data_IF_295897522840
#
_entry.id   IF_295897522840
#
_cell.length_a   1.000
_cell.length_b   1.000
_cell.length_c   1.000
_cell.angle_alpha   90.00
_cell.angle_beta   90.00
_cell.angle_gamma   90.00
#
_symmetry.space_group_name_H-M   'P 1'
#
loop_
_entity.id
_entity.type
_entity.pdbx_description
1 polymer ?
#
# COMPACT_ATOMS: atom_id res chain seq x y z
N UNK A 1 7.34 3.63 11.87
CA UNK A 1 5.78 4.54 11.33
C UNK A 1 5.18 3.41 11.70
N UNK A 2 4.15 3.77 12.26
CA UNK A 2 2.68 2.53 12.90
C UNK A 2 2.07 1.82 11.52
N UNK A 3 1.54 0.77 11.97
CA UNK A 3 1.33 0.08 10.66
C UNK A 3 -0.39 -0.40 11.40
N UNK A 4 -1.44 -0.95 10.68
CA UNK A 4 -2.50 -1.65 11.27
C UNK A 4 -1.74 -2.99 11.95
N UNK A 5 -2.64 -3.23 12.85
CA UNK A 5 -1.71 -4.77 13.29
C UNK A 5 -2.97 -5.69 13.54
N UNK A 6 -1.89 -7.37 13.17
CA UNK A 6 -2.69 -8.50 12.81
C UNK A 6 -4.09 -8.75 14.64
N UNK A 7 -3.01 -7.96 15.65
CA UNK A 7 -3.91 -8.31 17.14
C UNK A 7 -4.91 -6.99 17.34
N UNK A 8 -5.04 -6.50 16.59
CA UNK A 8 -6.34 -4.74 16.95
C UNK A 8 -5.22 -4.07 17.42
N UNK A 9 -4.03 -4.02 17.57
CA UNK A 9 -3.33 -2.92 18.27
C UNK A 9 -2.11 -2.37 16.60
N UNK A 10 -2.09 -1.11 16.63
CA UNK A 10 -1.16 -0.50 15.88
C UNK A 10 0.46 -1.19 16.11
N UNK A 11 1.24 -1.96 15.32
CA UNK A 11 2.47 -1.89 15.54
C UNK A 11 3.24 -0.73 15.26
N UNK A 12 4.38 -0.42 15.39
CA UNK A 12 5.29 0.59 14.88
C UNK A 12 6.54 -0.08 14.41
N UNK A 13 6.83 -0.12 13.18
CA UNK A 13 7.88 -0.24 12.41
C UNK A 13 9.07 0.26 12.90
N UNK A 14 10.42 -0.48 13.03
CA UNK A 14 11.35 0.42 13.57
C UNK A 14 12.30 0.98 12.24
N UNK A 15 12.63 1.65 11.53
CA UNK A 15 13.16 2.21 10.36
C UNK A 15 14.36 2.95 11.18
N UNK A 16 15.41 2.49 10.80
CA UNK A 16 16.92 3.12 11.20
C UNK A 16 17.41 4.29 10.40
N UNK A 17 18.07 5.03 10.61
CA UNK A 17 18.82 5.95 9.41
C UNK A 17 19.50 4.91 8.55
N UNK A 18 20.08 3.85 8.95
CA UNK A 18 20.99 3.40 8.17
C UNK A 18 20.10 2.91 7.30
N UNK A 19 18.62 2.12 6.97
CA UNK A 19 17.69 1.69 6.69
C UNK A 19 17.10 3.00 4.96
N UNK A 20 17.10 3.83 5.99
CA UNK A 20 16.54 5.31 4.98
C UNK A 20 17.59 5.49 4.58
N UNK A 21 18.87 6.12 4.51
CA UNK A 21 20.08 6.48 3.93
C UNK A 21 20.11 5.13 2.80
N UNK A 22 20.09 4.02 3.09
CA UNK A 22 19.99 2.69 1.79
C UNK A 22 19.33 2.62 0.73
N UNK A 23 18.28 2.85 1.68
CA UNK A 23 16.36 3.48 0.13
C UNK A 23 16.79 4.96 -0.13
N UNK A 24 17.23 5.48 -0.13
CA UNK A 24 17.64 7.28 -0.29
C UNK A 24 19.06 6.76 -1.45
N UNK A 25 19.82 5.96 -1.53
CA UNK A 25 20.75 5.55 -2.53
C UNK A 25 20.44 4.71 -3.31
N UNK A 26 19.78 3.45 -3.02
CA UNK A 26 19.03 2.61 -3.79
C UNK A 26 18.01 3.62 -5.16
N UNK A 27 16.98 4.48 -4.27
CA UNK A 27 16.53 5.36 -5.24
C UNK A 27 17.06 6.34 -6.09
N UNK A 28 17.97 6.55 -5.32
CA UNK A 28 19.15 7.39 -6.74
C UNK A 28 19.44 6.93 -7.73
N UNK A 29 19.85 5.51 -7.77
CA UNK A 29 20.36 4.28 -8.82
C UNK A 29 19.07 4.32 -9.96
N UNK A 30 17.99 4.41 -9.66
CA UNK A 30 16.71 4.35 -10.30
C UNK A 30 16.86 4.72 -11.94
N UNK A 31 16.30 4.80 -12.33
CA UNK A 31 15.70 5.70 -13.55
C UNK A 31 14.66 6.95 -13.50
N UNK A 32 14.03 6.74 -12.22
CA UNK A 32 13.21 7.71 -11.84
C UNK A 32 14.46 9.10 -11.55
N UNK A 33 15.24 9.08 -10.92
CA UNK A 33 16.69 10.16 -10.78
C UNK A 33 17.14 10.08 -11.93
N UNK A 34 17.79 9.19 -12.99
CA UNK A 34 18.52 9.63 -14.13
C UNK A 34 17.74 10.71 -14.97
N UNK A 35 16.54 10.94 -14.74
CA UNK A 35 15.77 11.65 -15.79
C UNK A 35 14.76 12.80 -14.65
N UNK A 36 15.35 12.66 -13.53
CA UNK A 36 15.22 14.15 -12.72
C UNK A 36 15.72 15.15 -13.29
N UNK A 37 14.99 16.32 -12.91
CA UNK A 37 15.77 17.42 -13.13
C UNK A 37 15.05 18.87 -11.94
N UNK A 38 16.08 19.64 -11.56
CA UNK A 38 16.30 20.37 -10.31
C UNK A 38 14.90 21.04 -10.70
N UNK A 39 14.61 21.42 -11.42
CA UNK A 39 13.41 22.28 -11.76
C UNK A 39 11.98 21.51 -11.72
N UNK A 40 12.20 20.32 -11.60
CA UNK A 40 10.82 19.43 -11.12
C UNK A 40 9.85 19.66 -10.30
N UNK A 41 8.47 19.54 -9.76
CA UNK A 41 7.90 19.61 -8.83
C UNK A 41 7.27 18.95 -8.49
N UNK A 42 7.31 18.16 -7.23
CA UNK A 42 6.81 17.28 -6.70
C UNK A 42 6.16 17.08 -5.96
N UNK A 43 4.86 16.80 -6.07
CA UNK A 43 3.64 16.42 -5.40
C UNK A 43 3.93 15.93 -4.03
N UNK A 44 3.70 16.73 -2.85
CA UNK A 44 3.99 15.90 -1.79
C UNK A 44 1.84 15.93 -0.79
N UNK A 45 1.76 14.67 -1.27
CA UNK A 45 0.55 14.28 -1.38
C UNK A 45 -0.17 13.70 0.63
N UNK A 46 0.93 12.48 0.62
CA UNK A 46 0.62 11.89 1.52
C UNK A 46 0.86 12.32 3.12
N UNK A 47 -0.14 11.72 3.65
CA UNK A 47 0.04 12.13 5.37
C UNK A 47 1.50 11.41 5.81
N UNK A 48 2.43 12.75 6.64
CA UNK A 48 3.61 11.98 7.46
C UNK A 48 3.30 10.98 8.16
N UNK A 49 2.35 10.22 8.22
CA UNK A 49 1.86 8.78 8.98
C UNK A 49 2.14 8.09 7.75
N UNK A 50 1.96 7.71 6.76
CA UNK A 50 2.56 6.80 5.62
C UNK A 50 4.16 6.94 5.37
N UNK A 51 4.69 5.97 5.28
CA UNK A 51 6.27 5.75 4.52
C UNK A 51 6.18 6.57 3.25
N UNK A 52 5.02 6.29 2.07
CA UNK A 52 4.92 6.94 0.93
C UNK A 52 5.47 8.35 1.08
N UNK A 53 5.08 9.13 1.78
CA UNK A 53 5.75 10.89 2.85
C UNK A 53 6.95 10.47 2.77
N UNK A 54 7.82 9.79 2.69
CA UNK A 54 9.23 9.58 3.01
C UNK A 54 9.65 9.66 0.97
N UNK A 55 8.57 8.48 0.19
CA UNK A 55 9.22 8.51 -1.24
C UNK A 55 8.55 10.01 -1.72
N UNK A 56 8.34 10.54 -1.38
CA UNK A 56 7.79 11.88 -1.94
C UNK A 56 8.65 12.35 -1.87
N UNK A 57 9.09 12.71 -0.42
CA UNK A 57 10.30 13.81 -0.20
C UNK A 57 11.58 13.39 -0.82
N UNK A 58 11.97 11.88 -0.45
CA UNK A 58 13.21 11.03 -1.41
C UNK A 58 13.29 11.40 -2.58
N UNK A 59 12.17 11.47 -3.30
CA UNK A 59 12.04 11.72 -4.87
C UNK A 59 12.59 13.68 -4.88
N UNK A 60 12.28 14.52 -4.61
CA UNK A 60 12.37 15.86 -4.25
C UNK A 60 13.64 16.30 -3.58
N UNK A 61 14.00 16.14 -2.67
CA UNK A 61 14.76 16.30 -1.71
C UNK A 61 16.66 16.21 -1.91
N UNK A 62 17.07 15.10 -2.22
CA UNK A 62 18.11 15.18 -2.97
C UNK A 62 18.76 15.57 -4.13
N UNK A 63 17.20 16.04 -5.44
CA UNK A 63 17.71 16.23 -6.54
C UNK A 63 17.84 18.18 -6.30
N UNK A 64 17.41 18.22 -5.62
CA UNK A 64 17.38 20.30 -5.30
C UNK A 64 15.97 20.69 -6.12
N UNK A 65 14.80 19.71 -5.95
CA UNK A 65 13.82 20.20 -6.67
C UNK A 65 12.23 20.71 -6.06
N UNK A 66 11.53 21.55 -6.57
CA UNK A 66 10.38 22.07 -5.88
C UNK A 66 9.64 20.97 -5.16
N UNK A 67 9.14 20.87 -3.83
CA UNK A 67 8.18 20.59 -3.32
C UNK A 67 6.22 20.88 -3.51
N UNK A 68 5.55 20.51 -3.70
CA UNK A 68 4.51 21.18 -4.04
C UNK A 68 3.11 20.58 -3.29
N UNK A 69 2.96 21.58 -1.97
CA UNK A 69 2.45 20.61 -0.40
C UNK A 69 0.86 20.66 -0.79
N UNK A 70 0.35 19.43 -1.04
CA UNK A 70 -0.93 19.68 -0.78
C UNK A 70 -1.67 19.57 0.71
N UNK A 71 -2.58 20.88 0.89
CA UNK A 71 -3.30 20.77 2.08
C UNK A 71 -4.32 19.93 2.68
N UNK A 72 -4.78 20.16 3.41
CA UNK A 72 -6.39 19.40 4.15
C UNK A 72 -7.25 19.47 3.09
N UNK A 73 -7.98 20.67 2.53
CA UNK A 73 -8.36 20.80 1.24
C UNK A 73 -8.72 20.15 0.25
N UNK A 74 -7.29 19.65 -0.50
CA UNK A 74 -6.75 19.01 -1.54
C UNK A 74 -6.79 17.59 -1.31
N UNK A 75 -6.26 17.02 -0.11
CA UNK A 75 -6.14 16.07 0.18
C UNK A 75 -8.04 15.42 0.32
N UNK A 76 -8.99 15.66 0.56
CA UNK A 76 -10.30 15.80 0.53
C UNK A 76 -11.12 15.97 -0.48
N UNK A 77 -10.99 16.88 -1.71
CA UNK A 77 -11.53 17.08 -3.04
C UNK A 77 -10.65 16.66 -3.68
N UNK A 78 -10.91 15.89 -4.78
CA UNK A 78 -10.21 15.11 -6.00
C UNK A 78 -10.22 16.47 -6.96
N UNK A 79 -11.33 17.52 -7.00
CA UNK A 79 -11.59 18.64 -7.70
C UNK A 79 -10.37 19.53 -7.83
N UNK A 80 -10.17 19.84 -6.04
CA UNK A 80 -8.71 21.00 -5.39
C UNK A 80 -7.56 20.33 -5.78
N UNK A 81 -7.49 19.05 -5.84
CA UNK A 81 -6.59 18.32 -5.89
C UNK A 81 -5.83 18.58 -7.52
N UNK A 82 -7.00 18.45 -8.08
CA UNK A 82 -6.51 18.32 -9.62
C UNK A 82 -6.26 19.88 -10.17
N UNK A 83 -6.72 20.70 -9.40
CA UNK A 83 -6.63 22.23 -9.67
C UNK A 83 -5.32 22.26 -8.90
N UNK A 84 -5.02 21.96 -7.91
CA UNK A 84 -3.26 22.31 -7.34
C UNK A 84 -2.32 21.64 -8.73
N UNK A 85 -2.24 20.27 -9.32
CA UNK A 85 -1.66 19.47 -10.17
C UNK A 85 -1.54 20.65 -10.73
N UNK A 86 -2.62 21.47 -11.96
CA UNK A 86 -2.58 22.16 -12.97
C UNK A 86 -1.85 23.32 -12.52
N UNK A 87 -2.27 24.11 -11.64
CA UNK A 87 -1.89 25.38 -11.11
C UNK A 87 -0.34 25.73 -11.11
N UNK A 88 0.15 24.61 -10.13
CA UNK A 88 1.25 24.05 -9.69
C UNK A 88 2.44 23.51 -10.90
N UNK A 89 1.64 23.21 -11.81
CA UNK A 89 2.59 22.51 -13.06
C UNK A 89 3.38 21.23 -12.18
N UNK A 90 3.05 20.45 -11.95
CA UNK A 90 3.27 19.62 -11.26
C UNK A 90 3.56 18.05 -12.32
N UNK A 91 5.17 18.09 -12.21
CA UNK A 91 5.85 16.81 -13.04
C UNK A 91 5.85 15.60 -12.06
N UNK A 92 6.18 15.56 -11.27
CA UNK A 92 6.19 14.16 -10.47
C UNK A 92 5.39 13.88 -9.57
N UNK A 93 4.79 12.77 -9.31
CA UNK A 93 2.84 12.30 -8.66
C UNK A 93 3.46 10.75 -8.52
N UNK A 94 3.03 10.82 -6.96
CA UNK A 94 2.88 9.14 -6.23
C UNK A 94 1.62 9.40 -5.88
N UNK A 95 0.43 7.98 -6.40
CA UNK A 95 -0.57 8.14 -6.31
C UNK A 95 -0.80 6.16 -5.70
N UNK A 96 -1.78 6.35 -4.66
CA UNK A 96 -2.77 5.00 -4.80
C UNK A 96 -3.55 4.81 -6.17
N UNK A 97 -4.10 3.66 -6.53
CA UNK A 97 -4.51 3.30 -8.02
C UNK A 97 -6.03 3.93 -7.48
N UNK A 98 -6.30 3.68 -6.08
CA UNK A 98 -7.80 3.86 -5.94
C UNK A 98 -8.23 5.16 -5.80
N UNK A 99 -6.54 6.32 -5.47
CA UNK A 99 -7.44 7.81 -5.67
C UNK A 99 -6.86 8.21 -7.36
N UNK A 100 -6.19 7.53 -8.12
CA UNK A 100 -6.16 7.72 -9.57
C UNK A 100 -7.79 6.93 -10.30
N UNK A 101 -8.21 6.46 -9.46
CA UNK A 101 -9.37 6.07 -9.71
C UNK A 101 -10.42 7.16 -9.95
N UNK A 102 -10.35 8.40 -9.13
CA UNK A 102 -11.34 8.99 -8.76
C UNK A 102 -11.18 10.39 -9.81
N UNK A 103 -9.98 10.27 -10.13
CA UNK A 103 -10.16 11.63 -11.67
C UNK A 103 -10.73 11.25 -12.25
N UNK A 104 -11.24 12.20 -12.93
CA UNK A 104 -12.50 12.21 -14.36
C UNK A 104 -11.45 11.94 -15.25
N UNK A 105 -10.42 12.90 -15.14
CA UNK A 105 -9.35 12.61 -16.54
C UNK A 105 -7.80 12.48 -16.00
N UNK A 106 -7.47 11.80 -16.20
CA UNK A 106 -5.75 11.40 -16.33
C UNK A 106 -4.70 12.15 -16.61
N UNK A 107 -5.10 13.08 -17.91
CA UNK A 107 -4.14 14.19 -18.44
C UNK A 107 -3.82 15.20 -17.44
N UNK A 108 -2.79 14.72 -17.35
CA UNK A 108 -1.92 15.94 -16.28
C UNK A 108 -0.88 17.03 -17.29
N UNK A 109 -1.05 17.95 -17.52
CA UNK A 109 -0.81 18.44 -18.66
C UNK A 109 0.71 18.70 -18.84
N UNK A 110 1.50 18.74 -17.44
CA UNK A 110 2.83 19.14 -17.07
C UNK A 110 3.20 18.22 -16.29
N UNK A 111 2.78 16.76 -16.23
CA UNK A 111 3.12 15.57 -15.32
C UNK A 111 4.55 15.11 -16.59
N UNK A 112 5.16 14.56 -15.88
CA UNK A 112 6.36 13.89 -16.67
C UNK A 112 6.59 12.33 -16.24
N UNK A 113 6.06 12.16 -15.05
CA UNK A 113 6.34 11.00 -14.49
C UNK A 113 5.02 10.53 -13.29
N UNK A 114 4.63 9.70 -13.42
CA UNK A 114 3.55 9.36 -12.32
C UNK A 114 4.08 8.05 -11.94
N UNK A 115 4.07 7.77 -10.53
CA UNK A 115 4.41 6.62 -9.82
C UNK A 115 3.16 6.22 -9.15
N UNK A 116 2.85 5.04 -9.31
CA UNK A 116 1.20 4.26 -8.51
C UNK A 116 1.65 2.92 -8.12
N UNK A 117 1.70 2.52 -6.68
CA UNK A 117 1.45 1.34 -5.71
C UNK A 117 0.98 1.45 -4.56
N UNK A 118 1.31 0.80 -3.36
CA UNK A 118 0.43 0.56 -2.59
C UNK A 118 -0.75 -0.19 -2.23
N UNK A 119 -1.58 -0.31 -3.40
CA UNK A 119 -2.57 -1.58 -3.61
C UNK A 119 -2.66 -1.85 -4.81
N UNK A 120 -3.33 -2.82 -5.22
CA UNK A 120 -3.24 -3.48 -6.33
C UNK A 120 -4.54 -2.56 -7.57
N UNK A 121 -3.79 -2.49 -8.71
CA UNK A 121 -4.28 -1.96 -9.76
C UNK A 121 -5.02 -2.29 -10.67
N UNK A 122 -6.54 -1.94 -10.72
CA UNK A 122 -7.00 -2.68 -12.09
C UNK A 122 -6.78 -2.81 -13.32
N UNK A 123 -7.17 -3.67 -14.03
CA UNK A 123 -6.26 -3.59 -15.21
C UNK A 123 -7.14 -2.62 -15.95
N UNK A 124 -8.60 -2.37 -16.06
CA UNK A 124 -9.05 -0.94 -16.95
C UNK A 124 -8.28 0.22 -16.63
N UNK A 125 -7.99 0.32 -15.36
CA UNK A 125 -7.28 1.70 -14.58
C UNK A 125 -5.90 1.71 -15.60
N UNK A 126 -5.52 0.88 -15.19
CA UNK A 126 -3.98 0.43 -15.87
C UNK A 126 -4.27 0.82 -17.24
N UNK A 127 -4.68 0.11 -18.53
CA UNK A 127 -4.78 0.71 -19.50
C UNK A 127 -5.01 2.39 -19.60
N UNK A 128 -6.45 2.98 -18.95
CA UNK A 128 -6.62 4.21 -19.28
C UNK A 128 -5.25 4.96 -18.84
N UNK A 129 -4.32 4.33 -17.65
CA UNK A 129 -2.80 5.05 -17.91
C UNK A 129 -1.43 4.79 -18.38
N UNK A 130 -1.80 3.55 -18.93
CA UNK A 130 -0.59 3.57 -20.38
C UNK A 130 -0.97 4.54 -21.60
N UNK A 131 -2.29 4.64 -21.66
CA UNK A 131 -2.32 5.48 -22.69
C UNK A 131 -2.21 7.28 -22.30
N UNK A 132 -1.52 7.57 -21.48
CA UNK A 132 -0.96 9.03 -21.52
C UNK A 132 0.55 9.59 -21.64
N UNK A 133 0.71 10.38 -22.04
CA UNK A 133 1.96 10.62 -22.33
C UNK A 133 2.76 10.73 -21.54
N UNK A 134 2.87 10.49 -20.32
CA UNK A 134 3.88 10.78 -19.40
C UNK A 134 4.17 9.40 -18.95
N UNK A 135 5.47 9.23 -18.00
CA UNK A 135 6.14 7.89 -17.58
C UNK A 135 5.13 7.60 -16.74
N UNK A 136 4.58 6.15 -16.97
CA UNK A 136 4.53 5.55 -15.68
C UNK A 136 5.11 4.80 -15.04
N UNK A 137 5.06 4.61 -13.64
CA UNK A 137 6.00 3.46 -13.12
C UNK A 137 5.27 3.04 -12.06
N UNK A 138 4.97 1.44 -12.14
CA UNK A 138 4.89 1.32 -10.98
C UNK A 138 5.54 0.47 -9.57
N UNK A 139 5.06 0.93 -8.16
CA UNK A 139 6.25 0.55 -7.13
C UNK A 139 5.52 -0.07 -6.22
N UNK A 140 6.29 -0.95 -5.55
CA UNK A 140 6.13 -1.62 -4.74
C UNK A 140 6.88 -1.96 -3.31
N UNK A 141 6.31 -1.76 -2.23
CA UNK A 141 7.38 -2.01 -0.71
C UNK A 141 6.32 -1.85 0.59
N UNK A 142 6.86 -3.11 1.54
CA UNK A 142 6.30 -2.99 2.57
C UNK A 142 7.08 -1.91 3.61
N UNK A 143 6.68 -1.33 4.54
CA UNK A 143 6.60 -0.44 5.69
C UNK A 143 8.43 -1.38 6.10
N UNK A 144 8.42 -2.57 6.29
CA UNK A 144 9.09 -2.60 7.04
C UNK A 144 10.70 -3.14 5.91
N UNK A 145 10.50 -3.19 4.80
CA UNK A 145 11.55 -3.20 3.76
C UNK A 145 11.74 -1.56 3.16
N UNK A 146 11.00 -0.89 4.51
CA UNK A 146 11.63 0.80 3.93
C UNK A 146 11.22 1.44 3.09
N UNK A 147 9.87 1.51 2.40
CA UNK A 147 9.11 2.42 1.82
C UNK A 147 8.75 1.55 0.38
N UNK A 148 10.08 1.33 -0.30
CA UNK A 148 10.06 0.37 -1.72
C UNK A 148 10.89 -0.57 -1.76
N UNK A 149 10.60 -1.44 -2.19
CA UNK A 149 10.96 -2.94 -2.43
C UNK A 149 11.50 -2.89 -4.09
N UNK A 150 10.20 -3.07 -4.98
CA UNK A 150 10.83 -3.25 -6.34
C UNK A 150 9.63 -1.96 -6.97
N UNK A 151 10.40 -1.99 -8.44
CA UNK A 151 9.92 -0.70 -9.23
C UNK A 151 10.16 -1.52 -10.75
N UNK A 152 8.99 -0.43 -11.75
CA UNK A 152 8.46 -1.41 -12.53
C UNK A 152 8.43 -0.12 -13.34
N UNK A 153 9.09 0.47 -14.83
CA UNK A 153 8.60 1.15 -15.82
C UNK A 153 8.04 0.68 -16.40
N UNK A 154 6.55 1.40 -16.56
CA UNK A 154 5.40 0.61 -17.61
C UNK A 154 5.86 0.56 -19.38
N UNK A 155 5.70 -0.20 -19.76
CA UNK A 155 5.50 -0.21 -21.13
C UNK A 155 4.80 -1.38 -21.93
N UNK A 156 5.01 -1.19 -23.27
CA UNK A 156 3.61 -2.14 -23.82
C UNK A 156 3.52 -3.41 -23.64
N UNK A 157 4.40 -3.99 -23.25
CA UNK A 157 4.30 -5.59 -23.13
C UNK A 157 4.67 -5.88 -21.11
N UNK A 158 4.16 -4.92 -20.74
CA UNK A 158 3.84 -4.57 -18.81
C UNK A 158 2.74 -4.80 -18.69
N UNK A 159 2.31 -5.88 -17.61
CA UNK A 159 0.90 -5.95 -17.44
C UNK A 159 0.51 -5.67 -16.23
N UNK A 160 -0.23 -5.34 -15.69
CA UNK A 160 -1.09 -4.61 -14.69
C UNK A 160 -0.64 -5.40 -13.04
N UNK A 161 -0.36 -6.32 -13.01
CA UNK A 161 -0.39 -6.61 -11.90
C UNK A 161 1.33 -6.72 -11.85
N UNK A 162 2.43 -6.46 -12.62
CA UNK A 162 3.92 -6.34 -12.73
C UNK A 162 4.03 -5.40 -12.16
N UNK A 163 4.85 -6.14 -10.74
CA UNK A 163 5.69 -5.14 -9.63
C UNK A 163 7.18 -4.64 -9.58
N UNK A 164 7.57 -5.20 -10.45
CA UNK A 164 8.67 -4.98 -11.66
C UNK A 164 10.02 -5.80 -10.53
N UNK A 165 11.07 -5.34 -10.41
CA UNK A 165 12.55 -5.67 -10.22
C UNK A 165 12.78 -5.20 -8.86
N UNK A 166 13.81 -5.59 -7.92
CA UNK A 166 14.43 -5.17 -6.83
C UNK A 166 15.14 -4.16 -7.03
N UNK A 167 14.93 -2.99 -6.25
CA UNK A 167 15.71 -1.87 -5.93
C UNK A 167 17.58 -2.09 -5.79
N UNK A 168 18.36 -1.76 -5.82
CA UNK A 168 19.89 -2.37 -5.88
C UNK A 168 19.76 -3.10 -4.12
N UNK A 169 20.18 -3.56 -3.98
CA UNK A 169 20.91 -4.46 -2.47
C UNK A 169 19.43 -5.03 -1.71
N UNK A 170 18.18 -4.66 -2.58
CA UNK A 170 17.19 -5.95 -2.47
C UNK A 170 17.36 -7.04 -2.84
N UNK A 171 16.78 -7.99 -2.07
CA UNK A 171 17.02 -9.40 -2.95
C UNK A 171 15.31 -10.06 -2.80
N UNK A 172 14.99 -10.14 -3.33
CA UNK A 172 13.54 -10.79 -3.63
C UNK A 172 13.47 -12.33 -3.55
N UNK A 173 13.14 -13.34 -2.31
CA UNK A 173 13.11 -15.07 -2.43
C UNK A 173 11.42 -14.58 -2.53
N UNK A 174 11.57 -15.68 -3.23
CA UNK A 174 10.47 -16.54 -3.58
C UNK A 174 9.98 -17.77 -3.22
N UNK A 175 9.59 -18.58 -2.01
CA UNK A 175 9.79 -19.61 -1.50
C UNK A 175 8.26 -19.90 -1.28
N UNK A 176 8.17 -21.41 -1.38
CA UNK A 176 7.30 -22.50 -0.65
C UNK A 176 6.88 -22.03 0.56
N UNK A 177 6.03 -23.03 1.06
CA UNK A 177 5.28 -23.07 2.10
C UNK A 177 6.72 -23.98 3.55
N UNK A 178 7.77 -24.46 3.24
CA UNK A 178 8.45 -25.19 3.77
C UNK A 178 9.56 -24.88 3.41
N UNK A 179 9.95 -22.96 3.33
CA UNK A 179 11.07 -22.28 3.12
C UNK A 179 11.96 -22.63 1.59
N UNK A 180 11.62 -23.84 0.54
CA UNK A 180 12.39 -23.76 -0.62
C UNK A 180 12.43 -22.81 -1.71
N UNK A 181 13.32 -22.52 -2.04
CA UNK A 181 13.15 -21.56 -3.32
C UNK A 181 12.08 -22.24 -4.44
N UNK A 182 11.22 -21.39 -5.15
CA UNK A 182 10.71 -21.81 -6.20
C UNK A 182 11.17 -21.67 -7.36
N UNK A 183 10.64 -22.73 -8.41
CA UNK A 183 11.22 -22.59 -9.81
C UNK A 183 10.54 -22.50 -10.86
N UNK A 184 10.43 -22.46 -11.95
CA UNK A 184 10.25 -22.14 -12.87
C UNK A 184 8.84 -21.64 -12.97
N UNK A 185 8.94 -19.95 -12.56
CA UNK A 185 7.56 -19.44 -12.42
C UNK A 185 6.83 -19.74 -11.20
N UNK A 186 7.01 -20.85 -10.37
CA UNK A 186 5.36 -21.26 -9.44
C UNK A 186 5.36 -20.05 -9.01
N UNK A 187 4.22 -20.29 -8.64
CA UNK A 187 3.83 -19.07 -6.85
C UNK A 187 4.08 -19.49 -6.32
N UNK A 188 5.01 -18.22 -5.25
CA UNK A 188 5.69 -18.44 -4.31
C UNK A 188 5.18 -17.25 -3.05
N UNK A 189 5.29 -17.33 -1.49
CA UNK A 189 5.71 -16.43 -0.87
C UNK A 189 6.54 -15.53 -0.75
N UNK A 190 6.26 -14.14 -1.12
CA UNK A 190 7.48 -12.92 -0.90
C UNK A 190 8.19 -13.07 0.41
N UNK A 191 9.27 -13.61 0.47
CA UNK A 191 10.18 -12.87 1.77
C UNK A 191 11.18 -11.41 0.59
N UNK A 192 11.77 -10.48 1.79
CA UNK A 192 12.54 -9.36 0.90
C UNK A 192 14.01 -9.63 2.09
N UNK A 193 15.09 -9.66 1.92
CA UNK A 193 16.25 -9.46 2.51
C UNK A 193 17.14 -7.87 2.03
N UNK A 194 18.58 -7.93 2.66
CA UNK A 194 18.80 -6.80 2.21
C UNK A 194 18.95 -5.73 3.73
N UNK A 195 20.08 -4.57 3.27
CA UNK A 195 20.40 -3.60 4.28
C UNK A 195 18.80 -2.14 4.02
N UNK A 196 17.97 -2.62 3.56
CA UNK A 196 16.68 -1.85 3.58
C UNK A 196 15.38 -2.78 4.78
N UNK A 197 15.75 -3.68 5.08
CA UNK A 197 14.79 -4.46 5.93
C UNK A 197 15.27 -4.19 7.63
N UNK A 198 13.71 -3.43 7.93
CA UNK A 198 14.03 -2.72 9.51
C UNK A 198 14.51 -3.47 10.22
N UNK A 199 14.59 -2.61 11.53
CA UNK A 199 14.94 -3.63 12.76
C UNK A 199 13.56 -4.38 13.53
N UNK A 200 12.77 -4.31 12.82
CA UNK A 200 11.62 -5.02 13.66
C UNK A 200 9.92 -4.29 13.84
N UNK A 201 9.74 -4.68 15.12
CA UNK A 201 8.25 -4.20 15.51
C UNK A 201 8.75 -3.50 16.66
N UNK A 202 8.67 -2.99 17.28
CA UNK A 202 8.90 -1.80 18.92
C UNK A 202 7.89 -2.77 20.13
N UNK A 203 8.67 -3.42 20.52
CA UNK A 203 8.02 -4.34 21.70
C UNK A 203 7.14 -5.13 21.26
N UNK A 204 7.33 -5.77 20.32
CA UNK A 204 6.74 -7.42 20.21
C UNK A 204 7.46 -8.43 19.76
N UNK A 205 7.96 -9.19 20.72
CA UNK A 205 8.76 -10.10 20.02
C UNK A 205 8.18 -11.42 19.52
N UNK A 206 6.85 -11.79 19.96
CA UNK A 206 6.41 -12.36 19.22
C UNK A 206 5.71 -12.17 17.54
N UNK A 207 5.78 -11.60 17.38
CA UNK A 207 5.67 -10.76 15.65
C UNK A 207 6.67 -10.53 15.28
N UNK A 208 7.76 -10.11 15.80
CA UNK A 208 9.07 -9.92 15.48
C UNK A 208 9.52 -11.32 14.38
N UNK A 209 9.63 -12.23 15.88
CA UNK A 209 9.82 -13.95 15.59
C UNK A 209 8.80 -14.62 14.11
N UNK A 210 7.95 -14.09 14.04
CA UNK A 210 6.78 -14.54 12.95
C UNK A 210 6.87 -13.83 11.83
N UNK A 211 7.56 -12.69 11.75
CA UNK A 211 7.77 -11.79 10.46
C UNK A 211 9.06 -11.44 9.97
N UNK A 212 9.94 -11.66 10.97
CA UNK A 212 11.76 -11.51 10.71
C UNK A 212 12.36 -13.17 10.73
N UNK A 213 12.92 -13.69 9.82
CA UNK A 213 13.41 -14.62 10.12
C UNK A 213 14.58 -15.17 9.33
N UNK A 214 15.76 -16.06 9.68
CA UNK A 214 17.07 -16.10 9.04
C UNK A 214 17.15 -17.23 8.23
N UNK A 215 17.47 -16.90 7.12
CA UNK A 215 17.55 -17.86 6.02
C UNK A 215 18.72 -18.07 5.68
N UNK A 216 19.82 -18.79 5.23
CA UNK A 216 21.12 -19.11 4.30
C UNK A 216 22.00 -18.29 5.32
N UNK A 217 22.03 -17.75 6.36
CA UNK A 217 22.81 -16.55 7.03
C UNK A 217 21.82 -15.23 6.96
N UNK A 218 20.99 -14.87 6.05
CA UNK A 218 20.24 -13.16 6.09
C UNK A 218 19.05 -13.53 6.95
N UNK A 219 18.78 -11.97 7.35
CA UNK A 219 17.47 -11.68 7.56
C UNK A 219 16.63 -11.44 6.64
N UNK A 220 15.59 -12.01 6.72
CA UNK A 220 14.23 -12.06 5.73
C UNK A 220 13.41 -11.30 6.49
N UNK A 221 12.48 -10.34 5.97
CA UNK A 221 11.00 -10.12 5.96
C UNK A 221 9.99 -10.97 5.39
N UNK A 222 9.18 -11.54 5.66
CA UNK A 222 7.96 -12.07 5.59
C UNK A 222 7.08 -11.43 4.95
N UNK A 223 6.53 -11.09 3.67
CA UNK A 223 5.53 -10.39 3.30
C UNK A 223 4.12 -10.76 3.39
N UNK A 224 3.93 -12.01 3.27
CA UNK A 224 2.59 -12.54 3.15
C UNK A 224 2.06 -12.19 1.96
N UNK A 225 2.79 -11.59 0.89
CA UNK A 225 2.32 -11.47 -0.53
C UNK A 225 2.58 -12.56 -1.24
N UNK A 226 1.76 -13.26 -1.94
CA UNK A 226 2.22 -14.23 -3.06
C UNK A 226 2.63 -13.58 -4.41
N UNK A 227 3.65 -14.64 -5.00
CA UNK A 227 4.39 -13.91 -6.15
C UNK A 227 4.71 -14.46 -7.18
N UNK A 228 5.10 -14.35 -8.46
CA UNK A 228 5.54 -14.86 -9.38
C UNK A 228 6.45 -14.27 -9.81
N UNK A 229 7.46 -14.96 -10.18
CA UNK A 229 8.58 -14.66 -11.23
C UNK A 229 8.53 -15.10 -12.66
N UNK A 230 8.76 -13.80 -13.22
CA UNK A 230 8.60 -13.81 -14.79
C UNK A 230 9.73 -14.31 -15.32
N UNK A 231 9.83 -14.66 -16.78
CA UNK A 231 10.86 -15.34 -17.50
C UNK A 231 12.25 -14.06 -18.00
N UNK A 232 11.65 -12.46 -17.66
CA UNK A 232 12.41 -11.93 -17.91
C UNK A 232 13.02 -10.90 -16.37
N UNK A 233 13.19 -11.81 -15.48
CA UNK A 233 13.13 -12.09 -13.91
C UNK A 233 12.33 -10.82 -12.89
N UNK A 234 11.07 -9.96 -13.84
CA UNK A 234 10.72 -9.30 -13.00
C UNK A 234 9.50 -10.19 -12.25
N UNK A 235 8.70 -9.62 -11.32
CA UNK A 235 7.94 -10.42 -10.20
C UNK A 235 6.76 -9.59 -10.33
N UNK A 236 5.54 -11.04 -10.65
CA UNK A 236 4.18 -10.41 -10.42
C UNK A 236 3.88 -10.50 -9.44
N UNK A 237 2.22 -9.42 -8.85
CA UNK A 237 1.61 -9.89 -7.77
C UNK A 237 0.55 -10.49 -7.64
N UNK A 238 0.28 -11.45 -7.04
CA UNK A 238 -0.44 -12.78 -7.42
C UNK A 238 -1.95 -12.60 -6.38
N UNK A 239 -1.46 -11.87 -5.10
CA UNK A 239 -2.47 -11.96 -4.05
C UNK A 239 -1.78 -11.55 -2.92
N UNK A 240 -2.70 -11.98 -1.38
CA UNK A 240 -2.17 -12.24 -0.36
C UNK A 240 -2.59 -13.83 0.42
N UNK A 241 -1.63 -14.09 1.14
CA UNK A 241 -2.16 -15.11 1.73
C UNK A 241 -2.78 -15.35 2.81
N UNK A 242 -2.83 -13.96 3.22
CA UNK A 242 -3.41 -13.47 4.61
C UNK A 242 -4.65 -12.57 4.36
N UNK A 243 -5.34 -12.18 4.98
CA UNK A 243 -6.96 -11.60 4.98
C UNK A 243 -7.08 -10.13 5.07
N UNK A 244 -5.23 -9.78 5.09
CA UNK A 244 -5.00 -8.03 5.32
C UNK A 244 -5.03 -7.30 3.62
N UNK A 245 -5.69 -6.19 4.06
CA UNK A 245 -6.16 -5.83 2.07
C UNK A 245 -5.41 -4.33 2.35
N UNK A 246 -5.38 -3.97 1.13
CA UNK A 246 -4.64 -2.33 0.89
C UNK A 246 -5.88 -1.82 0.07
N UNK A 247 -6.63 -0.86 0.91
CA UNK A 247 -7.33 0.00 -0.02
C UNK A 247 -7.20 1.31 0.51
N UNK A 248 -7.57 2.55 -0.56
CA UNK A 248 -7.27 3.71 -0.42
C UNK A 248 -5.67 3.93 -0.11
N UNK A 249 -5.06 3.45 -0.57
CA UNK A 249 -3.28 3.74 -0.17
C UNK A 249 -3.06 3.10 1.00
N UNK A 250 -4.35 2.55 1.98
CA UNK A 250 -4.18 1.83 3.67
C UNK A 250 -4.10 0.17 3.79
N UNK A 251 -3.15 0.14 4.51
CA UNK A 251 -2.96 -1.27 4.69
C UNK A 251 -3.84 -1.94 6.00
N UNK A 252 -4.98 -2.18 5.86
CA UNK A 252 -5.91 -3.05 6.68
C UNK A 252 -5.81 -4.13 7.00
N UNK A 253 -5.97 -4.61 8.29
CA UNK A 253 -6.17 -5.89 8.84
C UNK A 253 -7.56 -5.77 9.28
N UNK A 254 -7.83 -6.77 8.43
CA UNK A 254 -9.59 -7.14 8.27
C UNK A 254 -9.97 -7.43 9.86
N UNK A 255 -8.84 -8.10 10.23
CA UNK A 255 -9.34 -9.16 11.53
C UNK A 255 -9.09 -8.06 12.73
N UNK A 256 -8.55 -6.69 13.06
CA UNK A 256 -8.38 -5.60 13.52
C UNK A 256 -9.80 -5.19 13.54
N UNK A 257 -10.40 -4.99 12.64
CA UNK A 257 -11.75 -4.74 12.26
C UNK A 257 -12.84 -5.18 13.29
N UNK A 258 -12.47 -6.73 12.68
CA UNK A 258 -13.52 -7.79 13.46
C UNK A 258 -13.44 -7.71 14.85
N UNK A 259 -12.00 -7.79 15.56
CA UNK A 259 -11.68 -8.29 16.80
C UNK A 259 -12.36 -6.79 17.35
N UNK A 260 -12.18 -5.71 17.27
CA UNK A 260 -12.97 -4.30 17.54
C UNK A 260 -14.61 -4.88 17.67
N UNK A 261 -15.17 -5.29 17.02
CA UNK A 261 -16.37 -5.57 16.55
C UNK A 261 -17.30 -6.25 17.74
N UNK A 262 -16.16 -7.91 17.41
CA UNK A 262 -16.53 -8.37 18.88
C UNK A 262 -16.43 -8.14 20.06
N UNK A 263 -16.06 -7.04 20.55
CA UNK A 263 -15.91 -6.72 21.67
C UNK A 263 -16.81 -5.86 22.38
N UNK A 264 -17.65 -5.18 21.15
CA UNK A 264 -18.63 -4.46 21.30
C UNK A 264 -20.12 -5.29 22.01
N UNK A 265 -20.15 -4.61 23.10
CA UNK A 265 -21.61 -5.25 23.70
C UNK A 265 -22.84 -5.54 22.85
N UNK A 266 -23.43 -4.95 21.75
CA UNK A 266 -24.19 -5.18 20.89
C UNK A 266 -24.10 -6.48 20.31
N UNK A 267 -22.62 -6.52 19.81
CA UNK A 267 -22.28 -7.65 19.03
C UNK A 267 -22.09 -8.65 19.43
N UNK A 268 -22.82 -9.92 19.33
CA UNK A 268 -22.08 -11.49 19.34
C UNK A 268 -21.23 -11.77 18.49
N UNK A 269 -21.28 -11.56 17.15
CA UNK A 269 -20.23 -12.17 15.84
C UNK A 269 -20.27 -10.89 14.91
N UNK A 270 -19.23 -10.60 14.54
CA UNK A 270 -18.73 -9.97 13.24
C UNK A 270 -18.09 -10.72 12.34
N UNK A 271 -17.97 -10.51 11.34
CA UNK A 271 -17.41 -11.42 10.05
C UNK A 271 -16.73 -9.42 9.01
N UNK A 272 -16.08 -9.57 8.55
CA UNK A 272 -15.47 -8.24 7.89
C UNK A 272 -14.32 -8.81 6.31
N UNK A 273 -15.17 -7.74 5.31
CA UNK A 273 -14.90 -8.71 4.30
C UNK A 273 -14.65 -7.44 3.14
N UNK A 274 -13.83 -7.28 2.22
CA UNK A 274 -13.96 -6.39 1.48
C UNK A 274 -15.15 -6.80 0.16
N UNK A 275 -16.02 -5.63 -0.04
CA UNK A 275 -17.12 -5.96 -1.01
C UNK A 275 -17.12 -5.22 -2.52
N UNK A 276 -16.96 -5.54 -3.51
CA UNK A 276 -16.98 -4.64 -4.68
C UNK A 276 -18.61 -4.10 -5.07
N UNK A 277 -18.38 -2.79 -5.13
CA UNK A 277 -19.68 -1.97 -5.47
C UNK A 277 -19.74 -0.81 -6.46
N UNK A 278 -20.08 -1.18 -7.09
CA UNK A 278 -20.11 -0.07 -8.92
C UNK A 278 -18.80 -0.09 -9.48
N UNK A 279 -17.50 -1.26 -9.33
CA UNK A 279 -16.11 -1.25 -9.21
C UNK A 279 -15.69 0.15 -8.63
N UNK A 280 -15.89 0.19 -7.03
CA UNK A 280 -15.35 0.01 -5.61
C UNK A 280 -14.92 -0.77 -4.69
N UNK A 281 -13.81 -0.76 -4.23
CA UNK A 281 -13.49 -1.85 -2.90
C UNK A 281 -14.35 -0.74 -1.32
N UNK A 282 -14.82 -1.61 -0.73
CA UNK A 282 -15.78 -1.05 0.19
C UNK A 282 -15.49 -2.11 1.05
N UNK A 283 -15.16 -1.96 2.51
CA UNK A 283 -15.34 -2.56 3.90
C UNK A 283 -16.78 -2.59 4.28
N UNK A 284 -17.25 -4.43 4.27
CA UNK A 284 -18.53 -4.34 4.62
C UNK A 284 -18.63 -5.23 5.92
N UNK A 285 -19.50 -5.19 6.84
CA UNK A 285 -19.17 -6.08 7.63
C UNK A 285 -20.62 -6.78 7.91
N UNK A 286 -20.48 -8.14 8.50
CA UNK A 286 -21.81 -9.19 8.77
C UNK A 286 -21.65 -9.16 10.02
N UNK A 287 -22.59 -8.56 10.51
CA UNK A 287 -22.91 -8.46 12.25
C UNK A 287 -24.03 -8.73 12.55
N UNK A 288 -23.79 -10.27 13.81
CA UNK A 288 -25.09 -10.86 14.38
C UNK A 288 -24.80 -10.03 15.85
N UNK A 289 -26.22 -9.53 15.99
CA UNK A 289 -26.77 -8.73 17.17
C UNK A 289 -26.54 -9.94 18.97
N UNK A 290 -25.63 -9.30 19.55
CA UNK A 290 -25.98 -10.15 20.91
C UNK A 290 -27.68 -10.81 21.40
N UNK A 291 -28.51 -9.22 21.04
CA UNK A 291 -29.85 -9.08 21.61
C UNK A 291 -30.98 -9.15 20.64
N UNK A 292 -31.52 -9.91 19.44
CA UNK A 292 -32.37 -9.80 18.92
C UNK A 292 -33.09 -8.66 18.85
N UNK A 293 -33.08 -7.77 17.89
CA UNK A 293 -34.48 -6.58 17.97
C UNK A 293 -33.81 -5.32 18.70
N UNK A 294 -32.49 -5.16 19.66
CA UNK A 294 -31.48 -4.27 19.99
C UNK A 294 -30.54 -3.85 19.59
N UNK A 295 -30.49 -3.76 18.27
CA UNK A 295 -28.78 -3.08 17.85
C UNK A 295 -29.46 -1.97 17.14
N UNK A 296 -28.73 -1.17 17.84
CA UNK A 296 -28.19 0.34 17.49
C UNK A 296 -27.42 0.11 16.23
N UNK A 297 -27.24 0.28 15.21
CA UNK A 297 -25.64 0.46 14.44
C UNK A 297 -25.03 2.15 14.24
N UNK A 298 -25.73 3.14 14.69
CA UNK A 298 -25.00 4.41 14.74
C UNK A 298 -24.15 4.29 16.26
N UNK A 299 -24.57 3.42 17.15
CA UNK A 299 -23.66 3.81 18.37
C UNK A 299 -22.95 2.55 18.32
N UNK A 300 -22.77 1.47 17.55
CA UNK A 300 -21.43 0.76 17.07
C UNK A 300 -20.63 1.55 16.51
N UNK A 301 -20.79 2.21 15.54
CA UNK A 301 -20.13 3.02 14.81
C UNK A 301 -19.50 4.30 15.56
N UNK A 302 -19.77 4.74 16.39
CA UNK A 302 -19.79 5.94 17.06
C UNK A 302 -18.72 5.60 17.89
N UNK A 303 -19.02 4.07 18.66
CA UNK A 303 -17.76 3.18 19.70
C UNK A 303 -16.47 2.73 18.83
N UNK A 304 -16.45 2.51 17.45
CA UNK A 304 -15.77 1.85 16.60
C UNK A 304 -14.40 3.39 16.40
N UNK A 305 -15.54 3.90 16.51
CA UNK A 305 -14.92 5.57 15.90
C UNK A 305 -13.64 6.48 17.04
N UNK A 306 -14.09 5.97 18.01
CA UNK A 306 -13.20 6.06 19.18
C UNK A 306 -11.64 4.87 19.10
N UNK A 307 -12.04 3.77 18.72
CA UNK A 307 -10.89 2.49 18.99
C UNK A 307 -9.68 2.78 17.50
N UNK A 308 -10.99 2.84 16.19
CA UNK A 308 -10.28 2.80 15.12
C UNK A 308 -10.44 3.98 14.06
N UNK A 309 -8.76 4.36 13.03
CA UNK A 309 -8.95 5.19 12.23
C UNK A 309 -10.13 5.14 11.45
N UNK A 310 -10.06 6.17 11.05
CA UNK A 310 -11.60 7.23 10.04
C UNK A 310 -11.80 5.86 8.75
N UNK A 311 -10.24 5.54 8.41
CA UNK A 311 -10.25 4.57 7.09
C UNK A 311 -10.48 3.41 7.22
N UNK A 312 -11.01 2.90 8.56
CA UNK A 312 -11.03 1.45 9.03
C UNK A 312 -12.63 1.43 8.98
N UNK A 313 -13.09 2.26 9.68
CA UNK A 313 -15.39 2.57 9.54
C UNK A 313 -15.53 2.76 8.14
N UNK A 314 -15.61 3.17 7.35
CA UNK A 314 -16.34 3.28 6.32
C UNK A 314 -16.53 1.97 5.93
N UNK A 315 -17.80 1.46 6.84
CA UNK A 315 -18.02 0.17 6.75
C UNK A 315 -19.80 0.26 5.76
N UNK A 316 -19.94 -0.04 4.49
CA UNK A 316 -21.07 -0.03 3.97
C UNK A 316 -22.04 -1.26 4.57
N UNK A 317 -23.08 -0.97 4.34
CA UNK A 317 -24.71 -1.70 4.89
C UNK A 317 -24.25 -2.66 4.28
N UNK A 318 -24.15 -4.11 4.91
CA UNK A 318 -24.50 -5.05 4.69
C UNK A 318 -25.82 -5.86 5.75
N UNK A 319 -26.80 -6.34 5.10
CA UNK A 319 -27.56 -6.23 6.01
C UNK A 319 -27.96 -7.69 5.72
N UNK A 320 -27.86 -8.82 6.97
CA UNK A 320 -27.99 -10.20 7.14
C UNK A 320 -29.65 -9.95 6.96
N UNK A 321 -30.23 -10.76 5.88
CA UNK A 321 -31.66 -10.95 5.84
C UNK A 321 -31.66 -12.75 6.81
N UNK A 322 -32.51 -12.59 7.52
CA UNK A 322 -32.58 -13.99 8.30
C UNK A 322 -33.69 -14.71 7.20
N UNK A 323 -32.52 -15.68 6.88
CA UNK A 323 -33.26 -16.91 6.00
C UNK A 323 -34.08 -17.67 7.28
N UNK A 324 -35.25 -17.50 7.17
CA UNK A 324 -36.30 -18.36 8.04
C UNK A 324 -36.08 -20.09 6.88
#
# INVERSE_FOLDING_TARGET
IYTSGTTGNPKGVQISYSNLGTFTKNLMNTELYHLANPSDRYLAFASISFDASILELMMCVPIGGTLVLAGEAERRDISLLDGLIRREQVNVAFFAPSLLGMFANLDFPFMKTLLFGAEAISEKLFNRLKQQPYRLMNVYGPTENTVLSTIRIVNDETSYDNIGYPLEGTTCHILSEDLQQVVGGATGELYLSGPQVSSGYIGNKELNEKSFLFYHGERLYRTGDLVRQQPDGSIRFIGRKDTQVKMRGFRIELREITECLNKDPEVEKAHVVVVEQNGRQLLGAYLQPSVPGCFHLEDVKERLRSELPYYMIQIGRASCRERV
#
